data_IF_538010777650
#
_entry.id   IF_538010777650
#
_cell.length_a   1.000
_cell.length_b   1.000
_cell.length_c   1.000
_cell.angle_alpha   90.00
_cell.angle_beta   90.00
_cell.angle_gamma   90.00
#
_symmetry.space_group_name_H-M   'P 1'
#
loop_
_entity.id
_entity.type
_entity.pdbx_description
1 polymer ?
#
# COMPACT_ATOMS: atom_id res chain seq x y z
N UNK A 1 -12.89 -0.20 14.92
CA UNK A 1 -11.85 0.89 13.86
C UNK A 1 -10.55 0.90 13.54
N UNK A 2 -9.91 0.85 15.17
CA UNK A 2 -8.82 0.84 15.79
C UNK A 2 -8.26 -1.00 15.44
N UNK A 3 -8.71 -1.63 15.50
CA UNK A 3 -8.57 -3.03 15.92
C UNK A 3 -8.50 -3.69 14.20
N UNK A 4 -9.03 -2.91 13.33
CA UNK A 4 -8.94 -3.41 11.64
C UNK A 4 -7.54 -2.41 11.63
N UNK A 5 -7.52 -1.59 11.57
CA UNK A 5 -6.11 -0.63 11.21
C UNK A 5 -4.96 -1.54 12.17
N UNK A 6 -5.15 -2.09 13.34
CA UNK A 6 -3.87 -2.86 13.79
C UNK A 6 -3.50 -4.01 13.51
N UNK A 7 -4.60 -4.84 12.66
CA UNK A 7 -4.55 -5.85 11.46
C UNK A 7 -4.16 -6.15 10.54
N UNK A 8 -4.57 -4.90 9.76
CA UNK A 8 -3.88 -4.49 8.59
C UNK A 8 -2.49 -3.85 8.53
N UNK A 9 -2.03 -3.61 9.33
CA UNK A 9 -0.92 -3.06 9.97
C UNK A 9 0.35 -4.17 10.53
N UNK A 10 0.05 -5.31 10.93
CA UNK A 10 0.48 -6.60 11.58
C UNK A 10 1.50 -7.17 10.58
N UNK A 11 0.94 -7.14 9.34
CA UNK A 11 1.59 -8.36 8.35
C UNK A 11 3.14 -7.01 7.81
N UNK A 12 2.49 -5.59 7.56
CA UNK A 12 3.93 -4.61 7.18
C UNK A 12 4.97 -4.72 8.23
N UNK A 13 4.30 -4.62 9.49
CA UNK A 13 5.35 -4.46 10.91
C UNK A 13 6.53 -5.82 11.08
N UNK A 14 5.39 -6.70 10.26
CA UNK A 14 6.45 -8.38 10.49
C UNK A 14 7.05 -8.38 9.78
N UNK A 15 6.96 -7.74 8.22
CA UNK A 15 7.89 -7.59 6.97
C UNK A 15 9.07 -6.73 7.69
N UNK A 16 8.91 -5.40 8.24
CA UNK A 16 9.96 -4.52 8.32
C UNK A 16 10.71 -5.21 9.56
N UNK A 17 10.37 -5.77 10.50
CA UNK A 17 11.43 -6.23 11.41
C UNK A 17 12.15 -7.55 10.83
N UNK A 18 11.36 -8.79 10.13
CA UNK A 18 12.19 -9.53 9.85
C UNK A 18 13.28 -9.01 8.57
N UNK A 19 13.19 -7.98 7.60
CA UNK A 19 14.14 -7.53 7.18
C UNK A 19 15.29 -6.91 8.05
N UNK A 20 15.14 -5.59 9.04
CA UNK A 20 15.74 -5.25 9.90
C UNK A 20 16.50 -6.19 10.04
N UNK A 21 15.78 -7.14 10.75
CA UNK A 21 16.90 -8.87 12.02
C UNK A 21 17.62 -9.26 10.74
N UNK A 22 16.76 -9.46 9.64
CA UNK A 22 17.56 -10.43 8.51
C UNK A 22 19.20 -9.54 7.90
N UNK A 23 18.84 -8.21 7.94
CA UNK A 23 20.28 -7.45 7.49
C UNK A 23 21.31 -7.66 8.50
N UNK A 24 21.12 -7.64 10.15
CA UNK A 24 22.30 -7.80 10.82
C UNK A 24 22.65 -9.23 10.65
N UNK A 25 21.71 -10.32 9.67
CA UNK A 25 22.50 -11.57 9.83
C UNK A 25 23.58 -11.74 7.88
N UNK A 26 22.97 -11.04 7.45
CA UNK A 26 23.47 -11.11 6.12
C UNK A 26 25.15 -10.58 6.59
N UNK A 27 25.20 -9.89 6.98
CA UNK A 27 26.61 -9.28 6.97
C UNK A 27 27.52 -10.46 7.73
N UNK A 28 27.05 -11.55 8.19
CA UNK A 28 27.67 -12.80 8.61
C UNK A 28 27.49 -14.30 7.72
N UNK A 29 26.27 -13.83 6.52
CA UNK A 29 26.12 -15.16 5.52
C UNK A 29 27.70 -15.38 4.46
N UNK A 30 27.59 -16.43 3.96
CA UNK A 30 28.17 -16.92 2.89
C UNK A 30 27.73 -16.06 1.51
N UNK A 31 28.67 -16.05 0.49
CA UNK A 31 28.18 -15.27 -0.20
C UNK A 31 27.51 -15.84 -1.82
N UNK A 32 27.66 -16.67 -1.79
CA UNK A 32 26.39 -17.53 -2.85
C UNK A 32 25.28 -17.20 -2.26
N UNK A 33 24.73 -17.02 -1.15
CA UNK A 33 23.40 -17.20 -0.83
C UNK A 33 23.36 -15.57 -1.14
N UNK A 34 24.27 -14.57 -0.95
CA UNK A 34 24.31 -13.29 -1.16
C UNK A 34 23.87 -12.65 -2.48
N UNK A 35 24.59 -13.07 -3.82
CA UNK A 35 24.91 -13.39 -4.78
C UNK A 35 23.46 -13.77 -5.50
N UNK A 36 22.50 -15.00 -4.90
CA UNK A 36 21.38 -15.32 -4.94
C UNK A 36 20.23 -14.22 -5.11
N UNK A 37 20.29 -13.56 -4.22
CA UNK A 37 19.43 -12.24 -3.68
C UNK A 37 19.57 -11.10 -4.72
N UNK A 38 20.50 -10.83 -5.34
CA UNK A 38 20.33 -9.59 -6.32
C UNK A 38 19.37 -9.98 -7.50
N UNK A 39 18.68 -11.12 -7.36
CA UNK A 39 17.72 -11.08 -8.60
C UNK A 39 16.28 -11.53 -7.92
N UNK A 40 16.42 -11.50 -6.58
CA UNK A 40 14.88 -11.07 -5.89
C UNK A 40 13.84 -10.13 -5.94
N UNK A 41 14.58 -9.01 -5.97
CA UNK A 41 13.70 -7.43 -6.73
C UNK A 41 12.80 -7.51 -8.02
N UNK A 42 13.94 -8.20 -9.12
CA UNK A 42 13.32 -8.47 -10.23
C UNK A 42 12.34 -9.51 -10.72
N UNK A 43 12.61 -10.60 -9.46
CA UNK A 43 11.40 -11.59 -10.19
C UNK A 43 10.22 -11.36 -8.74
N UNK A 44 9.75 -10.94 -8.07
CA UNK A 44 8.96 -9.88 -7.29
C UNK A 44 8.58 -9.07 -7.96
N UNK A 45 9.38 -8.09 -8.86
CA UNK A 45 8.61 -7.19 -9.60
C UNK A 45 7.70 -7.16 -10.53
N UNK A 46 8.25 -8.48 -11.41
CA UNK A 46 7.73 -9.31 -12.78
C UNK A 46 5.87 -10.05 -11.77
N UNK A 47 6.11 -10.91 -10.48
CA UNK A 47 5.30 -11.22 -10.18
C UNK A 47 4.03 -10.47 -9.36
N UNK A 48 4.52 -9.22 -8.90
CA UNK A 48 3.76 -8.48 -8.63
C UNK A 48 2.84 -7.48 -10.05
N UNK A 49 3.68 -7.23 -10.49
CA UNK A 49 3.09 -6.92 -12.06
C UNK A 49 1.84 -7.67 -12.99
N UNK A 50 2.19 -8.56 -13.08
CA UNK A 50 1.60 -9.78 -13.30
C UNK A 50 0.47 -10.17 -12.60
N UNK A 51 0.33 -9.92 -11.48
CA UNK A 51 -1.16 -10.05 -10.27
C UNK A 51 -1.71 -8.62 -10.50
N UNK A 52 -1.00 -7.46 -10.32
CA UNK A 52 -1.81 -6.14 -10.24
C UNK A 52 -2.44 -6.33 -11.55
N UNK A 53 -1.80 -6.21 -13.15
CA UNK A 53 -2.25 -6.35 -13.91
C UNK A 53 -3.54 -7.25 -14.15
N UNK A 54 -3.44 -8.69 -13.98
CA UNK A 54 -4.17 -9.57 -13.68
C UNK A 54 -6.02 -9.23 -12.96
N UNK A 55 -5.39 -8.28 -11.61
CA UNK A 55 -6.34 -8.05 -10.73
C UNK A 55 -6.80 -6.75 -11.18
N UNK A 56 -5.94 -5.92 -12.03
CA UNK A 56 -6.35 -4.47 -12.23
C UNK A 56 -6.38 -3.63 -11.04
N UNK A 57 -5.15 -3.93 -10.48
CA UNK A 57 -5.22 -3.09 -9.20
C UNK A 57 -3.69 -1.71 -9.40
N UNK A 58 -4.24 -1.01 -10.07
CA UNK A 58 -3.09 0.50 -10.30
C UNK A 58 -2.57 1.23 -8.90
N UNK A 59 -2.75 1.38 -7.97
CA UNK A 59 -2.15 1.90 -7.10
C UNK A 59 -1.41 1.00 -7.17
N UNK A 60 -1.07 -0.55 -6.68
CA UNK A 60 0.02 -1.15 -6.16
C UNK A 60 0.76 -1.43 -7.66
N UNK A 61 0.30 -1.82 -8.65
CA UNK A 61 1.29 -1.64 -9.78
C UNK A 61 2.37 -0.04 -9.63
N UNK A 62 1.68 0.94 -9.88
CA UNK A 62 2.61 1.89 -9.72
C UNK A 62 3.47 2.18 -8.41
N UNK A 63 2.78 2.03 -7.37
CA UNK A 63 4.27 1.34 -6.27
C UNK A 63 5.20 0.73 -6.50
N UNK A 64 5.59 -0.41 -7.40
CA UNK A 64 6.20 -1.64 -7.89
C UNK A 64 6.95 -0.68 -8.78
N UNK A 65 6.34 -0.08 -9.74
CA UNK A 65 6.98 0.89 -10.45
C UNK A 65 7.90 1.83 -9.86
N UNK A 66 7.24 2.56 -8.55
CA UNK A 66 8.34 3.44 -8.25
C UNK A 66 9.89 2.98 -7.42
N UNK A 67 9.16 1.56 -6.22
CA UNK A 67 10.47 1.04 -5.73
C UNK A 67 11.29 0.88 -6.73
N UNK A 68 10.90 0.22 -7.94
CA UNK A 68 12.09 -0.61 -9.33
C UNK A 68 12.80 0.49 -9.73
N UNK A 69 12.17 1.71 -10.06
CA UNK A 69 12.73 3.37 -10.26
C UNK A 69 13.84 3.80 -9.52
N UNK A 70 13.63 3.95 -8.09
CA UNK A 70 14.48 3.99 -7.08
C UNK A 70 15.55 3.31 -7.13
N UNK A 71 15.43 1.73 -6.81
CA UNK A 71 16.54 0.74 -7.14
C UNK A 71 17.04 1.24 -8.36
N UNK A 72 16.78 1.30 -9.50
CA UNK A 72 17.37 1.13 -10.90
C UNK A 72 18.50 2.49 -10.28
N UNK A 73 17.75 3.87 -10.16
CA UNK A 73 18.35 5.08 -9.83
C UNK A 73 19.78 5.02 -9.20
N UNK A 74 19.43 4.07 -8.07
CA UNK A 74 20.41 3.76 -6.85
C UNK A 74 21.46 2.77 -6.99
N UNK A 75 21.16 1.89 -8.12
CA UNK A 75 21.97 0.57 -8.59
C UNK A 75 23.29 1.45 -9.70
N UNK A 76 22.42 2.06 -10.46
CA UNK A 76 23.03 2.82 -11.97
C UNK A 76 23.93 4.17 -11.01
N UNK A 77 24.39 4.36 -10.24
CA UNK A 77 24.33 5.91 -9.86
C UNK A 77 24.08 6.71 -10.44
N UNK A 78 22.56 6.71 -10.71
CA UNK A 78 22.15 8.10 -11.70
C UNK A 78 21.84 9.44 -10.45
N UNK A 79 22.59 9.65 -9.79
CA UNK A 79 22.33 10.62 -9.38
C UNK A 79 23.97 11.16 -8.90
N UNK A 80 24.62 11.67 -9.32
CA UNK A 80 25.76 12.21 -9.34
C UNK A 80 26.05 13.70 -8.35
N UNK A 81 24.76 13.95 -8.33
CA UNK A 81 24.97 15.64 -7.57
C UNK A 81 24.10 15.46 -6.46
N UNK A 82 23.82 16.40 -5.65
CA UNK A 82 22.76 16.38 -4.15
C UNK A 82 22.07 17.13 -5.13
N UNK A 83 21.36 17.48 -6.03
CA UNK A 83 20.07 18.21 -6.44
C UNK A 83 19.64 16.52 -7.38
N UNK A 84 20.04 15.76 -7.89
CA UNK A 84 19.67 14.69 -8.43
C UNK A 84 19.22 13.56 -7.32
N UNK A 85 19.76 13.57 -6.35
CA UNK A 85 19.75 12.92 -4.75
C UNK A 85 18.41 13.64 -4.35
N UNK A 86 18.42 14.66 -4.00
CA UNK A 86 17.12 15.52 -3.86
C UNK A 86 15.97 15.57 -4.43
N UNK A 87 15.88 15.64 -5.82
CA UNK A 87 14.43 14.86 -6.51
C UNK A 87 14.03 13.78 -6.55
N UNK A 88 15.00 13.01 -6.19
CA UNK A 88 14.53 11.50 -6.27
C UNK A 88 13.53 11.10 -4.89
N UNK A 89 14.39 11.87 -3.74
CA UNK A 89 14.32 11.64 -2.69
C UNK A 89 12.75 12.07 -2.25
N UNK A 90 12.69 13.55 -2.92
CA UNK A 90 11.86 14.26 -2.63
C UNK A 90 10.46 14.01 -3.44
N UNK A 91 10.10 13.32 -4.47
CA UNK A 91 9.51 12.83 -5.64
C UNK A 91 8.87 11.74 -4.58
N UNK A 92 9.66 10.73 -4.37
CA UNK A 92 9.18 9.24 -3.93
C UNK A 92 7.90 9.73 -2.83
N UNK A 93 8.37 9.88 -1.69
CA UNK A 93 7.07 10.16 -0.77
C UNK A 93 5.86 10.81 -1.13
N UNK A 94 6.07 12.25 -2.10
CA UNK A 94 4.91 12.83 -2.50
C UNK A 94 4.42 11.86 -3.73
N UNK A 95 4.89 11.27 -4.73
CA UNK A 95 3.96 10.20 -5.86
C UNK A 95 3.42 8.78 -4.88
N UNK A 96 4.22 8.37 -3.85
CA UNK A 96 3.62 7.39 -2.68
C UNK A 96 2.18 7.79 -2.20
N UNK A 97 2.45 8.89 -1.70
CA UNK A 97 0.79 9.46 -0.93
C UNK A 97 -0.37 9.99 -2.64
N UNK A 98 0.33 10.26 -3.52
CA UNK A 98 -0.55 10.16 -4.55
C UNK A 98 -1.25 9.16 -5.49
N UNK A 99 -0.58 8.01 -5.33
CA UNK A 99 -0.88 6.83 -5.58
C UNK A 99 -1.82 6.52 -4.54
N UNK A 100 -1.62 6.37 -3.33
CA UNK A 100 -2.28 6.00 -2.33
C UNK A 100 -3.92 6.78 -2.37
N UNK A 101 -3.71 7.35 -2.80
CA UNK A 101 -5.05 8.28 -2.25
C UNK A 101 -5.98 9.00 -3.69
N UNK A 102 -5.43 8.55 -4.99
CA UNK A 102 -6.00 8.43 -6.13
C UNK A 102 -7.12 7.18 -6.13
N UNK A 103 -8.18 7.20 -6.44
CA UNK A 103 -9.00 6.19 -6.66
C UNK A 103 -8.66 5.21 -7.95
N UNK A 104 -8.75 3.61 -7.25
CA UNK A 104 -8.28 2.77 -8.27
C UNK A 104 -9.04 2.80 -9.75
N UNK A 105 -8.25 2.59 -10.76
CA UNK A 105 -8.73 3.12 -12.17
C UNK A 105 -7.65 2.01 -12.69
N UNK A 106 -8.83 1.64 -14.17
CA UNK A 106 -7.96 0.43 -15.08
C UNK A 106 -6.74 0.95 -15.51
N UNK A 107 -5.52 0.21 -15.56
CA UNK A 107 -4.05 0.69 -15.87
C UNK A 107 -4.13 1.43 -17.26
N UNK A 108 -5.15 0.89 -18.24
CA UNK A 108 -5.27 1.28 -19.37
C UNK A 108 -6.26 1.71 -20.00
N UNK A 109 -6.97 2.53 -18.82
CA UNK A 109 -8.35 3.42 -18.82
C UNK A 109 -8.24 4.80 -19.22
N UNK A 110 -8.89 5.24 -19.95
CA UNK A 110 -9.00 7.04 -20.06
C UNK A 110 -8.75 7.67 -18.82
N UNK A 111 -9.68 6.96 -17.81
CA UNK A 111 -9.40 7.51 -16.42
C UNK A 111 -7.95 7.38 -15.53
N UNK A 112 -7.06 6.86 -16.16
CA UNK A 112 -5.95 6.93 -15.54
C UNK A 112 -4.67 7.97 -15.86
N UNK A 113 -5.46 8.60 -16.99
CA UNK A 113 -4.74 10.12 -17.71
C UNK A 113 -4.13 11.01 -16.68
N UNK A 114 -4.43 11.19 -15.49
CA UNK A 114 -3.81 12.07 -14.83
C UNK A 114 -2.93 11.29 -13.80
N UNK A 115 -3.26 9.95 -13.57
CA UNK A 115 -1.92 9.58 -13.30
C UNK A 115 -0.29 9.72 -14.38
N UNK A 116 -0.69 9.53 -15.27
CA UNK A 116 0.48 9.46 -16.21
C UNK A 116 1.03 10.96 -16.76
N UNK A 117 0.17 11.88 -16.81
CA UNK A 117 0.24 13.10 -16.45
C UNK A 117 1.19 13.91 -15.08
N UNK A 118 0.40 13.39 -14.28
CA UNK A 118 1.58 13.53 -12.88
C UNK A 118 3.27 13.04 -12.85
N UNK A 119 2.96 11.60 -13.47
CA UNK A 119 4.48 11.15 -13.57
C UNK A 119 5.03 11.99 -14.56
N UNK A 120 4.63 11.67 -15.92
CA UNK A 120 5.20 12.64 -16.53
C UNK A 120 5.43 14.13 -16.54
N UNK A 121 4.99 14.79 -15.54
CA UNK A 121 5.36 16.40 -15.09
C UNK A 121 6.52 15.65 -14.08
N UNK A 122 6.40 15.34 -13.02
CA UNK A 122 7.28 14.90 -12.06
C UNK A 122 8.82 14.58 -13.34
N UNK A 123 8.66 13.73 -14.14
CA UNK A 123 10.08 13.50 -14.92
C UNK A 123 10.25 14.69 -15.39
N UNK A 124 9.19 15.38 -16.67
CA UNK A 124 9.98 16.82 -17.20
C UNK A 124 10.16 18.02 -16.23
N UNK A 125 9.91 17.82 -14.82
CA UNK A 125 10.55 18.96 -14.10
C UNK A 125 11.90 18.34 -13.81
N UNK A 126 11.86 17.30 -13.51
CA UNK A 126 13.24 16.81 -12.86
C UNK A 126 13.96 16.79 -13.92
N UNK A 127 13.61 16.27 -14.73
CA UNK A 127 14.84 16.47 -15.96
C UNK A 127 15.26 18.35 -16.76
N UNK A 128 14.08 19.05 -16.81
CA UNK A 128 14.16 20.12 -16.48
C UNK A 128 15.36 21.27 -15.24
N UNK A 129 14.84 19.97 -14.22
CA UNK A 129 15.66 20.84 -13.16
C UNK A 129 17.66 20.66 -13.08
N UNK A 130 17.11 18.93 -13.31
CA UNK A 130 18.61 18.94 -13.67
C UNK A 130 19.20 19.61 -14.81
N UNK A 131 18.64 20.04 -16.33
CA UNK A 131 19.24 20.85 -16.78
C UNK A 131 19.76 22.54 -16.54
N UNK A 132 19.07 23.26 -16.10
CA UNK A 132 19.19 24.32 -15.79
C UNK A 132 19.47 25.03 -14.61
N UNK A 133 19.32 24.10 -13.78
CA UNK A 133 19.94 24.20 -12.47
C UNK A 133 19.51 25.50 -11.42
N UNK A 134 17.93 25.92 -11.51
CA UNK A 134 17.78 26.87 -11.40
C UNK A 134 18.08 27.04 -9.59
N UNK A 135 18.43 28.32 -9.50
CA UNK A 135 18.91 28.47 -8.24
C UNK A 135 18.07 28.10 -6.54
N UNK A 136 16.04 28.72 -7.18
CA UNK A 136 15.55 28.64 -6.63
C UNK A 136 15.35 27.42 -6.05
N UNK A 137 15.25 26.09 -6.75
CA UNK A 137 15.02 24.80 -6.75
C UNK A 137 16.27 24.83 -5.48
N UNK A 138 17.13 24.52 -5.92
CA UNK A 138 18.64 24.24 -5.32
C UNK A 138 18.60 24.90 -3.64
N UNK A 139 18.30 25.82 -3.51
CA UNK A 139 18.10 26.89 -2.23
C UNK A 139 16.89 26.30 -1.71
N UNK A 140 15.51 26.17 -1.88
CA UNK A 140 14.82 25.53 -1.39
C UNK A 140 14.96 23.90 -1.12
N UNK A 141 15.02 22.83 -1.71
CA UNK A 141 15.62 21.54 -2.27
C UNK A 141 16.74 21.23 -0.88
N UNK A 142 17.86 21.90 -1.05
CA UNK A 142 19.66 21.47 -0.22
C UNK A 142 19.50 22.65 0.32
N UNK A 143 18.99 23.41 0.97
CA UNK A 143 19.35 24.20 2.38
C UNK A 143 19.07 23.70 3.19
N UNK A 144 20.03 23.47 4.00
CA UNK A 144 19.56 23.23 6.04
C UNK A 144 19.53 24.42 6.62
N UNK A 145 18.46 24.49 7.30
CA UNK A 145 17.63 25.78 8.28
C UNK A 145 18.19 25.48 9.22
N UNK A 146 18.51 23.73 10.13
CA UNK A 146 18.41 23.89 11.14
C UNK A 146 19.97 23.21 11.39
N UNK A 147 21.17 23.55 12.26
CA UNK A 147 22.45 23.08 12.81
C UNK A 147 22.36 21.63 12.68
N UNK A 148 23.67 21.62 11.74
CA UNK A 148 24.09 19.94 11.22
C UNK A 148 24.30 19.69 12.33
N UNK A 149 24.23 19.65 13.54
CA UNK A 149 24.94 18.91 14.38
C UNK A 149 23.40 17.31 14.73
N UNK A 150 21.96 17.97 14.12
CA UNK A 150 20.81 17.29 14.88
C UNK A 150 20.33 16.11 13.27
N UNK A 151 21.74 16.54 12.39
CA UNK A 151 21.37 15.39 11.20
C UNK A 151 22.71 14.81 10.66
N UNK A 152 23.44 15.42 11.16
CA UNK A 152 24.62 14.64 10.73
C UNK A 152 24.41 13.22 10.36
N UNK A 153 23.47 12.03 11.16
CA UNK A 153 23.06 11.05 10.94
C UNK A 153 22.54 10.92 9.51
N UNK A 154 22.18 11.41 8.64
CA UNK A 154 21.72 11.47 7.14
C UNK A 154 21.90 12.50 6.48
N UNK A 155 22.39 12.15 4.86
CA UNK A 155 22.70 12.08 4.03
C UNK A 155 21.33 12.74 3.18
N UNK A 156 19.97 12.70 3.81
CA UNK A 156 19.35 13.47 3.30
C UNK A 156 18.95 14.95 3.66
N UNK A 157 18.47 16.02 2.38
CA UNK A 157 18.46 17.17 2.95
C UNK A 157 17.33 17.64 3.71
N UNK A 158 17.15 18.46 4.49
CA UNK A 158 16.27 18.51 6.29
C UNK A 158 14.90 18.73 5.28
N UNK A 159 15.14 19.73 4.12
CA UNK A 159 13.36 19.64 3.43
C UNK A 159 12.49 18.37 3.04
N UNK A 160 13.22 17.23 2.52
CA UNK A 160 12.91 16.02 2.14
C UNK A 160 12.54 15.40 3.33
N UNK A 161 13.00 15.51 4.77
CA UNK A 161 12.76 14.60 5.91
C UNK A 161 11.39 15.18 6.41
N UNK A 162 11.32 16.95 6.47
CA UNK A 162 10.30 17.14 7.07
C UNK A 162 8.83 17.05 6.17
N UNK A 163 9.45 17.13 4.53
CA UNK A 163 8.46 16.72 3.52
C UNK A 163 7.72 15.20 3.95
N UNK A 164 9.00 14.42 4.04
CA UNK A 164 8.19 12.78 4.63
C UNK A 164 7.75 12.41 5.50
N UNK A 165 7.98 13.44 6.96
CA UNK A 165 7.87 13.11 7.87
C UNK A 165 6.17 13.38 8.34
N UNK A 166 5.62 14.97 7.17
CA UNK A 166 4.45 14.87 7.23
C UNK A 166 3.78 13.94 6.04
N UNK A 167 3.72 13.39 5.04
CA UNK A 167 3.32 12.26 4.44
C UNK A 167 3.69 11.21 5.12
N UNK A 168 4.34 10.59 6.05
CA UNK A 168 3.86 9.59 6.95
C UNK A 168 2.74 9.80 7.88
N UNK A 169 2.67 11.10 8.20
CA UNK A 169 1.69 11.23 9.35
C UNK A 169 0.38 11.65 8.49
N UNK A 170 0.28 11.88 7.49
CA UNK A 170 -0.95 11.80 6.60
C UNK A 170 -1.39 10.23 6.22
N UNK A 171 -0.23 9.61 5.80
CA UNK A 171 -0.66 7.86 5.34
C UNK A 171 -1.32 7.50 7.00
N UNK A 172 -0.47 7.51 7.91
CA UNK A 172 -0.70 7.02 9.20
C UNK A 172 -2.23 7.55 9.54
N UNK A 173 -2.61 8.81 9.48
CA UNK A 173 -4.07 9.08 9.62
C UNK A 173 -4.62 8.28 8.76
N UNK A 174 -4.83 8.51 7.76
CA UNK A 174 -5.04 7.63 6.60
C UNK A 174 -5.51 6.00 6.90
N UNK A 175 -4.52 5.38 7.31
CA UNK A 175 -4.58 4.24 8.09
C UNK A 175 -5.94 3.87 9.09
N UNK A 176 -5.92 4.87 9.96
CA UNK A 176 -7.09 5.06 11.21
C UNK A 176 -8.26 5.17 10.10
N UNK A 177 -8.25 6.03 9.59
CA UNK A 177 -9.66 6.85 8.67
C UNK A 177 -9.90 5.95 7.97
N UNK A 178 -9.34 5.12 6.92
CA UNK A 178 -9.99 4.15 6.13
C UNK A 178 -8.68 3.29 5.68
N UNK A 179 -9.15 2.25 7.04
CA UNK A 179 -8.03 0.60 6.96
C UNK A 179 -8.34 -0.04 5.50
N UNK A 180 -7.26 0.07 4.94
CA UNK A 180 -6.86 -0.92 4.05
C UNK A 180 -5.72 -1.62 3.95
N UNK A 181 -5.31 -2.65 3.20
CA UNK A 181 -4.37 -3.34 2.90
C UNK A 181 -3.35 -2.36 1.87
N UNK A 182 -3.75 -1.90 1.22
CA UNK A 182 -3.04 -0.57 -0.04
C UNK A 182 -2.89 0.89 1.20
N UNK A 183 -3.41 1.26 2.46
CA UNK A 183 -2.77 2.25 2.97
C UNK A 183 -1.51 1.88 3.96
N UNK A 184 -1.67 0.50 4.32
CA UNK A 184 -0.74 -0.14 5.17
C UNK A 184 0.37 -0.37 4.50
N UNK A 185 0.43 -1.06 3.27
CA UNK A 185 1.70 -1.80 2.13
C UNK A 185 2.32 0.51 1.90
N UNK A 186 1.14 1.90 1.82
CA UNK A 186 1.92 2.73 1.21
C UNK A 186 2.99 2.81 2.50
N UNK A 187 2.41 2.86 3.49
CA UNK A 187 3.25 3.47 5.54
C UNK A 187 4.38 2.54 5.05
N UNK A 188 4.11 1.23 4.94
CA UNK A 188 5.77 1.13 4.93
C UNK A 188 6.85 0.49 3.84
N UNK A 189 5.78 0.57 2.65
CA UNK A 189 7.08 0.95 1.65
C UNK A 189 7.67 2.82 1.36
N UNK A 190 7.23 3.40 2.48
CA UNK A 190 7.68 4.74 3.06
C UNK A 190 8.71 4.54 3.78
N UNK A 191 8.54 3.92 4.43
CA UNK A 191 9.51 3.74 5.54
C UNK A 191 10.87 2.59 4.94
N UNK A 192 10.78 1.98 4.26
CA UNK A 192 11.55 1.00 3.75
C UNK A 192 12.20 1.62 2.32
N UNK A 193 11.59 3.00 1.61
CA UNK A 193 12.36 3.64 1.21
C UNK A 193 13.16 4.80 1.18
N UNK A 194 12.59 5.13 2.73
CA UNK A 194 13.44 6.55 3.46
C UNK A 194 14.90 5.47 3.88
N UNK A 195 14.57 4.63 4.47
CA UNK A 195 15.42 3.57 5.11
C UNK A 195 16.79 3.43 3.97
N UNK A 196 16.39 2.68 2.80
CA UNK A 196 17.37 2.51 1.60
C UNK A 196 18.03 3.78 0.96
N UNK A 197 17.29 4.92 0.99
CA UNK A 197 17.64 6.52 1.09
C UNK A 197 18.78 6.52 2.01
N UNK A 198 18.80 6.72 3.05
CA UNK A 198 19.87 6.54 4.29
C UNK A 198 20.74 5.64 4.42
N UNK A 199 20.60 4.17 3.89
CA UNK A 199 22.01 3.44 3.95
C UNK A 199 22.64 3.60 2.71
N UNK A 200 24.31 3.26 3.33
CA UNK A 200 25.07 3.19 2.12
C UNK A 200 25.07 2.90 1.01
N UNK A 201 25.29 2.90 -0.12
CA UNK A 201 24.76 2.37 -1.33
C UNK A 201 25.80 1.18 -1.77
N UNK A 202 25.31 0.34 -0.88
CA UNK A 202 25.52 -1.21 -1.27
C UNK A 202 24.14 -1.93 -2.06
N UNK A 203 24.73 -2.08 -3.09
CA UNK A 203 23.76 -3.29 -4.08
C UNK A 203 22.87 -4.34 -3.41
N UNK A 204 23.38 -5.23 -2.42
CA UNK A 204 22.78 -5.99 -2.21
C UNK A 204 21.86 -5.49 -0.85
N UNK A 205 22.46 -4.95 0.29
CA UNK A 205 21.05 -4.12 1.06
C UNK A 205 20.30 -3.63 0.29
N UNK A 206 20.20 -2.53 -0.73
CA UNK A 206 19.15 -2.46 -1.23
C UNK A 206 18.54 -2.83 -1.75
N UNK A 207 18.86 -4.20 -2.76
CA UNK A 207 17.77 -5.79 -2.87
C UNK A 207 17.02 -6.37 -1.94
N UNK A 208 17.74 -6.62 -0.88
CA UNK A 208 17.11 -6.49 0.24
C UNK A 208 15.44 -6.43 1.15
N UNK A 209 16.18 -4.41 0.97
CA UNK A 209 15.19 -3.83 1.56
C UNK A 209 13.38 -3.76 0.22
N UNK A 210 14.20 -3.36 -0.54
CA UNK A 210 13.06 -3.14 -2.43
C UNK A 210 12.80 -4.59 -1.87
N UNK A 211 12.80 -5.68 -2.08
CA UNK A 211 12.32 -6.85 -1.70
C UNK A 211 11.33 -7.19 -0.81
N UNK A 212 11.57 -6.29 0.09
CA UNK A 212 10.52 -6.34 1.27
C UNK A 212 9.43 -5.18 1.25
N UNK A 213 10.18 -4.55 0.37
CA UNK A 213 8.54 -3.31 0.03
C UNK A 213 7.94 -4.11 -1.33
N UNK A 214 8.40 -5.20 -2.34
CA UNK A 214 8.02 -5.80 -3.19
C UNK A 214 7.06 -6.89 -2.42
N UNK A 215 7.33 -7.20 -1.23
CA UNK A 215 6.64 -8.12 -0.71
C UNK A 215 5.31 -7.38 -0.02
N UNK A 216 5.80 -6.11 0.37
CA UNK A 216 4.21 -5.46 1.03
C UNK A 216 3.26 -5.40 -0.10
N UNK A 217 3.85 -5.18 -1.32
CA UNK A 217 2.79 -5.15 -2.47
C UNK A 217 2.19 -6.39 -2.82
N UNK A 218 2.74 -7.16 -2.57
CA UNK A 218 2.43 -8.59 -3.13
C UNK A 218 1.14 -8.81 -2.30
N UNK A 219 1.57 -8.59 -0.85
CA UNK A 219 0.71 -9.13 0.29
C UNK A 219 -0.71 -8.29 -0.11
N UNK A 220 -0.48 -6.56 -0.42
CA UNK A 220 -1.64 -5.72 -0.70
C UNK A 220 -2.58 -6.54 -1.68
N UNK A 221 -2.01 -7.49 -2.70
CA UNK A 221 -2.97 -7.11 -3.85
C UNK A 221 -3.61 -8.41 -3.57
N UNK A 222 -3.02 -9.79 -2.35
CA UNK A 222 -3.39 -11.05 -2.54
C UNK A 222 -4.76 -10.57 -1.27
N UNK A 223 -4.33 -9.31 -0.13
CA UNK A 223 -5.54 -9.02 0.37
C UNK A 223 -6.12 -8.52 0.24
N UNK A 224 -6.49 -8.03 -1.10
CA UNK A 224 -7.44 -7.11 -1.66
C UNK A 224 -8.22 -7.66 -2.67
N UNK A 225 -7.50 -8.82 -3.34
CA UNK A 225 -8.02 -9.75 -4.16
C UNK A 225 -9.82 -10.75 -3.03
N UNK A 226 -8.94 -11.19 -1.77
CA UNK A 226 -8.74 -11.62 -1.13
C UNK A 226 -10.73 -10.89 -0.38
N UNK A 227 -10.58 -9.88 -0.08
CA UNK A 227 -11.30 -8.85 0.13
C UNK A 227 -12.76 -8.84 -0.51
N UNK A 228 -12.15 -8.31 -1.97
CA UNK A 228 -13.21 -8.67 -3.33
C UNK A 228 -14.08 -9.86 -3.28
N UNK A 229 -13.40 -11.12 -3.10
CA UNK A 229 -13.68 -12.08 -3.44
C UNK A 229 -14.64 -12.78 -2.14
N UNK A 230 -14.61 -12.42 -0.96
CA UNK A 230 -14.98 -13.00 0.28
C UNK A 230 -15.65 -11.96 0.77
N UNK A 231 -16.14 -11.01 0.82
CA UNK A 231 -16.65 -9.68 1.27
C UNK A 231 -17.98 -8.90 0.51
N UNK A 232 -18.84 -8.70 0.99
CA UNK A 232 -19.48 -8.32 0.38
C UNK A 232 -19.73 -6.57 0.56
N UNK A 233 -19.63 -5.95 -0.57
CA UNK A 233 -19.52 -4.27 -0.70
C UNK A 233 -20.51 -3.39 -0.27
N UNK A 234 -21.54 -3.46 -0.31
CA UNK A 234 -22.50 -2.60 0.45
C UNK A 234 -22.19 -3.05 2.34
N UNK A 235 -22.25 -4.41 2.65
CA UNK A 235 -22.19 -4.34 4.34
C UNK A 235 -21.02 -4.68 4.97
N UNK A 236 -20.35 -5.05 4.09
CA UNK A 236 -18.48 -5.55 4.69
C UNK A 236 -18.92 -6.94 5.78
N UNK A 237 -19.92 -7.55 5.08
CA UNK A 237 -20.09 -8.51 5.72
C UNK A 237 -19.35 -10.03 4.77
N UNK A 238 -19.11 -11.28 5.54
CA UNK A 238 -18.44 -12.26 4.62
C UNK A 238 -19.56 -12.32 3.83
N UNK A 239 -19.78 -12.70 2.62
CA UNK A 239 -20.77 -13.22 1.62
C UNK A 239 -20.66 -14.59 1.65
N UNK A 240 -21.82 -15.38 0.68
CA UNK A 240 -22.09 -16.63 0.06
C UNK A 240 -20.23 -17.21 0.04
N UNK A 241 -19.98 -16.69 -0.66
CA UNK A 241 -18.12 -17.70 -0.63
C UNK A 241 -18.13 -17.75 0.85
N UNK A 242 -17.72 -16.96 1.60
CA UNK A 242 -17.19 -16.63 2.69
C UNK A 242 -17.99 -18.06 3.90
N UNK A 243 -19.37 -18.07 3.40
CA UNK A 243 -20.29 -18.57 4.19
C UNK A 243 -19.78 -20.04 4.12
N UNK A 244 -19.82 -21.05 2.57
CA UNK A 244 -19.51 -22.11 1.93
C UNK A 244 -18.14 -22.46 2.26
N UNK A 245 -17.51 -21.69 2.72
CA UNK A 245 -15.80 -22.25 3.03
C UNK A 245 -16.01 -22.88 4.27
N UNK A 246 -16.42 -21.62 4.97
CA UNK A 246 -16.29 -21.94 6.27
C UNK A 246 -16.98 -23.37 6.80
N UNK A 247 -18.07 -23.56 6.10
CA UNK A 247 -18.88 -25.13 6.25
C UNK A 247 -18.58 -26.08 5.69
N UNK A 248 -17.27 -25.49 4.92
CA UNK A 248 -15.79 -26.97 4.64
C UNK A 248 -15.23 -27.22 5.76
N UNK A 249 -15.00 -25.65 6.50
CA UNK A 249 -13.73 -26.23 7.92
C UNK A 249 -14.69 -26.17 8.64
N UNK A 250 -15.62 -26.01 9.19
CA UNK A 250 -16.22 -26.23 10.94
C UNK A 250 -16.58 -28.28 10.65
N UNK A 251 -16.35 -28.37 12.18
CA UNK A 251 -16.66 -29.79 12.67
C UNK A 251 -17.96 -29.46 13.41
N UNK A 252 -18.04 -30.72 13.89
CA UNK A 252 -18.99 -30.81 15.32
C UNK A 252 -20.24 -30.43 15.08
N UNK A 253 -20.91 -30.23 16.13
CA UNK A 253 -22.31 -29.63 15.94
C UNK A 253 -22.49 -27.91 16.38
N UNK A 254 -23.21 -27.56 14.71
CA UNK A 254 -23.27 -26.43 14.61
C UNK A 254 -24.89 -26.01 14.16
N UNK A 255 -25.19 -24.66 14.08
CA UNK A 255 -26.50 -23.98 14.09
C UNK A 255 -26.22 -22.90 12.59
N UNK A 256 -27.39 -23.07 11.88
CA UNK A 256 -27.33 -21.59 10.81
C UNK A 256 -28.78 -21.44 11.13
N UNK A 257 -28.84 -20.00 11.23
CA UNK A 257 -29.93 -19.14 11.01
C UNK A 257 -29.88 -18.14 9.54
N UNK A 258 -30.73 -18.93 8.75
CA UNK A 258 -31.11 -17.79 7.99
C UNK A 258 -32.31 -16.84 8.04
N UNK A 259 -31.89 -16.07 7.31
CA UNK A 259 -33.02 -14.38 7.76
C UNK A 259 -33.02 -13.93 6.50
N UNK A 260 -34.19 -13.20 5.87
CA UNK A 260 -35.00 -12.69 4.69
C UNK A 260 -35.46 -11.29 5.19
N UNK A 261 -35.33 -10.29 4.60
CA UNK A 261 -35.76 -8.66 4.76
C UNK A 261 -37.00 -8.84 4.42
N UNK A 262 -38.08 -8.67 5.11
CA UNK A 262 -39.82 -8.86 4.89
C UNK A 262 -40.14 -7.66 4.08
N UNK A 263 -41.03 -8.33 2.64
CA UNK A 263 -41.22 -7.26 2.07
C UNK A 263 -39.94 -6.11 1.31
N UNK A 264 -39.11 -6.60 1.20
CA UNK A 264 -37.90 -5.38 1.05
C UNK A 264 -38.10 -4.65 -0.17
N UNK A 265 -38.97 -5.47 -1.91
CA UNK A 265 -39.25 -4.87 -2.95
C UNK A 265 -39.75 -3.74 -2.72
N UNK A 266 -41.14 -4.48 -2.11
CA UNK A 266 -42.09 -3.15 -1.99
C UNK A 266 -41.37 -1.99 -0.99
N UNK A 267 -40.49 -2.10 -0.20
CA UNK A 267 -40.11 -1.38 0.83
C UNK A 267 -39.05 0.19 -0.95
N UNK A 268 -38.76 -0.85 -1.47
CA UNK A 268 -37.59 -0.39 -2.71
C UNK A 268 -38.49 0.29 -3.75
N UNK A 269 -39.54 -0.13 -3.83
CA UNK A 269 -40.32 0.35 -4.67
C UNK A 269 -41.36 1.72 -4.12
N UNK A 270 -41.13 2.12 -2.81
CA UNK A 270 -42.10 2.70 -2.45
C UNK A 270 -40.44 4.22 -1.58
N UNK A 271 -39.46 3.80 -1.53
CA UNK A 271 -38.23 4.34 -1.47
C UNK A 271 -37.19 4.74 -1.92
N UNK A 272 -37.25 3.92 -2.78
CA UNK A 272 -35.84 4.02 -4.28
C UNK A 272 -34.56 3.31 -3.28
N UNK A 273 -33.92 2.52 -4.37
CA UNK A 273 -32.83 1.47 -3.64
C UNK A 273 -32.18 1.90 -2.77
N UNK A 274 -31.39 3.34 -3.00
CA UNK A 274 -30.65 4.00 -2.20
C UNK A 274 -30.79 4.15 -0.66
N UNK A 275 -32.15 4.03 -0.34
CA UNK A 275 -32.66 4.11 0.95
C UNK A 275 -32.67 2.25 1.50
N UNK A 276 -32.93 1.43 0.04
CA UNK A 276 -33.12 0.29 0.46
C UNK A 276 -31.72 -0.38 1.12
N UNK A 277 -30.47 0.18 0.02
CA UNK A 277 -29.02 0.30 0.65
C UNK A 277 -29.10 0.23 1.85
N UNK A 278 -29.23 1.75 2.41
CA UNK A 278 -29.11 2.12 4.42
C UNK A 278 -29.77 0.80 5.21
N UNK A 279 -30.69 0.72 4.82
CA UNK A 279 -31.80 -0.34 5.29
C UNK A 279 -30.71 -1.85 5.61
N UNK A 280 -29.88 -2.64 4.74
CA UNK A 280 -29.36 -3.64 4.62
C UNK A 280 -28.12 -3.30 5.32
N UNK A 281 -27.62 -1.83 4.98
CA UNK A 281 -26.25 -1.76 5.98
C UNK A 281 -26.48 -1.23 7.36
N UNK A 282 -27.68 -1.05 7.79
CA UNK A 282 -28.26 -0.93 9.58
C UNK A 282 -28.39 -2.10 10.16
N UNK A 283 -29.33 -3.41 9.07
CA UNK A 283 -29.51 -4.63 9.21
C UNK A 283 -27.37 -5.76 9.67
N UNK A 284 -27.23 -4.93 8.65
CA UNK A 284 -25.60 -5.15 8.73
C UNK A 284 -24.96 -5.40 9.76
N UNK A 285 -24.95 -3.98 10.49
CA UNK A 285 -24.27 -3.65 11.47
C UNK A 285 -24.76 -4.28 12.77
N UNK A 286 -26.08 -4.23 12.89
CA UNK A 286 -26.62 -5.10 13.96
C UNK A 286 -25.84 -6.29 13.91
N UNK A 287 -26.05 -7.18 13.03
CA UNK A 287 -25.71 -8.26 13.00
C UNK A 287 -24.13 -8.67 13.34
N UNK A 288 -23.45 -7.72 12.86
CA UNK A 288 -21.98 -7.51 13.78
C UNK A 288 -21.83 -7.46 15.17
N UNK A 289 -22.39 -6.85 15.72
CA UNK A 289 -22.66 -6.46 17.08
C UNK A 289 -23.39 -7.82 17.88
N UNK A 290 -23.76 -9.07 17.33
CA UNK A 290 -24.12 -9.97 18.05
C UNK A 290 -23.11 -10.50 18.83
N UNK A 291 -23.21 -10.61 20.04
CA UNK A 291 -22.73 -10.85 21.01
C UNK A 291 -22.14 -12.59 21.02
N UNK A 292 -21.00 -13.34 20.89
CA UNK A 292 -20.82 -14.91 21.13
C UNK A 292 -19.91 -15.23 19.82
N UNK A 293 -19.97 -16.56 19.48
CA UNK A 293 -19.23 -17.10 18.66
C UNK A 293 -20.15 -17.08 17.05
N UNK A 294 -21.16 -16.39 16.93
CA UNK A 294 -21.95 -15.87 15.88
C UNK A 294 -21.30 -15.45 15.15
N UNK A 295 -21.03 -15.62 13.83
CA UNK A 295 -20.58 -15.29 12.19
C UNK A 295 -21.84 -14.65 11.45
N UNK A 296 -21.90 -13.29 11.19
CA UNK A 296 -22.86 -13.04 10.52
C UNK A 296 -22.52 -12.74 8.66
N UNK A 297 -23.06 -13.39 7.67
CA UNK A 297 -23.16 -13.42 6.48
C UNK A 297 -23.98 -12.99 5.43
N UNK A 298 -23.28 -12.17 4.38
CA UNK A 298 -24.91 -12.25 3.44
C UNK A 298 -24.65 -12.61 2.41
N UNK A 299 -26.04 -13.34 2.45
CA UNK A 299 -25.84 -14.73 1.79
C UNK A 299 -26.63 -14.37 0.01
N UNK A 300 -27.35 -13.50 -0.06
CA UNK A 300 -27.79 -13.14 -0.88
C UNK A 300 -28.33 -11.46 -1.29
N UNK A 301 -29.11 -11.00 -2.33
CA UNK A 301 -29.79 -9.86 -2.66
C UNK A 301 -30.17 -8.85 -0.76
N UNK A 302 -31.31 -9.70 -0.18
CA UNK A 302 -31.74 -9.30 0.96
C UNK A 302 -31.40 -10.02 2.01
N UNK A 303 -30.93 -11.54 1.68
CA UNK A 303 -31.05 -12.76 2.73
C UNK A 303 -29.47 -12.64 3.63
N UNK A 304 -28.93 -13.04 4.43
CA UNK A 304 -28.51 -12.87 5.48
C UNK A 304 -28.41 -14.42 6.08
N UNK A 305 -26.79 -14.72 6.80
CA UNK A 305 -26.98 -16.10 7.44
C UNK A 305 -25.92 -15.91 9.11
#
# INVERSE_FOLDING_TARGET
MMMNSLKSLIPILVILISVVYGYQQFLRSPSLIVDSLAYLPLMLAALVGMLTIHFNRSAIFFFMLLIMSVSGVLIFELTPTALHYGLLSGFVPLLLLFFTVMPERGLLSVRSIPVYAALLLVLVFSAWTIIETPDLVQYYLLTDWLPARYFDWTPLPQTVIFCSLIIFFQLLLLSFLRPSPLVAASLGILLVLLLVLQLEKNAYVLNVFISAGLLMCLYAVMQESWRMAYLDELTDLPGRRALRERFQSISGTYTVAMLDVDHFKKFNDSYGHDTGDEVLRMIASKMKDVSGKGLPYRYGGEEFA
#
